data_IF_760422068999
#
_entry.id   IF_760422068999
#
_cell.length_a   1.000
_cell.length_b   1.000
_cell.length_c   1.000
_cell.angle_alpha   90.00
_cell.angle_beta   90.00
_cell.angle_gamma   90.00
#
_symmetry.space_group_name_H-M   'P 1'
#
loop_
_entity.id
_entity.type
_entity.pdbx_description
1 polymer ?
#
# COMPACT_ATOMS: atom_id res chain seq x y z
N UNK A 1 -1.84 12.88 -20.72
CA UNK A 1 -3.43 13.31 -20.42
C UNK A 1 -4.62 11.67 -20.53
N UNK A 2 -4.12 10.89 -21.26
CA UNK A 2 -5.34 9.56 -22.16
C UNK A 2 -4.81 8.02 -21.24
N UNK A 3 -3.33 8.14 -20.60
CA UNK A 3 -2.96 6.79 -20.15
C UNK A 3 -3.56 6.24 -18.89
N UNK A 4 -3.77 7.34 -17.78
CA UNK A 4 -4.79 7.57 -16.54
C UNK A 4 -6.33 6.64 -16.53
N UNK A 5 -6.92 7.56 -17.67
CA UNK A 5 -8.47 7.14 -17.35
C UNK A 5 -8.49 5.76 -17.86
N UNK A 6 -7.76 4.64 -18.63
CA UNK A 6 -7.59 3.15 -18.92
C UNK A 6 -7.69 2.01 -17.67
N UNK A 7 -6.60 2.39 -16.97
CA UNK A 7 -6.33 1.91 -15.70
C UNK A 7 -7.56 2.02 -14.61
N UNK A 8 -8.40 2.85 -14.62
CA UNK A 8 -9.94 3.11 -13.53
C UNK A 8 -10.69 2.27 -14.60
N UNK A 9 -11.10 2.01 -15.85
CA UNK A 9 -11.64 1.19 -16.23
C UNK A 9 -11.82 -0.12 -16.12
N UNK A 10 -10.50 -0.83 -15.86
CA UNK A 10 -10.85 -2.22 -15.69
C UNK A 10 -10.49 -2.65 -13.88
N UNK A 11 -10.97 -1.87 -13.19
CA UNK A 11 -11.39 -2.35 -12.18
C UNK A 11 -13.14 -1.62 -12.17
N UNK A 12 -13.80 -2.54 -12.03
CA UNK A 12 -15.24 -2.63 -12.53
C UNK A 12 -16.08 -2.48 -10.71
N UNK A 13 -15.21 -1.91 -9.73
CA UNK A 13 -16.02 -2.01 -8.61
C UNK A 13 -16.08 -0.30 -7.78
N UNK A 14 -17.28 0.00 -6.95
CA UNK A 14 -17.78 0.96 -6.98
C UNK A 14 -17.29 1.73 -5.60
N UNK A 15 -16.32 1.51 -5.50
CA UNK A 15 -15.37 2.08 -4.49
C UNK A 15 -14.09 3.00 -5.22
N UNK A 16 -14.29 4.13 -4.98
CA UNK A 16 -13.32 4.93 -5.37
C UNK A 16 -12.19 5.39 -4.87
N UNK A 17 -10.98 4.58 -5.01
CA UNK A 17 -9.54 4.39 -4.34
C UNK A 17 -8.72 5.14 -4.79
N UNK A 18 -8.57 5.93 -3.56
CA UNK A 18 -7.87 7.53 -3.78
C UNK A 18 -6.49 7.40 -3.15
N UNK A 19 -6.00 5.86 -2.82
CA UNK A 19 -4.79 5.93 -2.44
C UNK A 19 -3.50 5.47 -3.64
N UNK A 20 -3.98 5.61 -4.45
CA UNK A 20 -3.12 5.62 -6.02
C UNK A 20 -3.03 7.25 -6.75
N UNK A 21 -3.62 8.42 -6.35
CA UNK A 21 -3.30 9.26 -6.69
C UNK A 21 -1.82 9.99 -6.75
N UNK A 22 -1.46 10.92 -7.26
CA UNK A 22 -0.33 11.43 -7.38
C UNK A 22 0.56 12.24 -6.37
N UNK A 23 -1.02 13.23 -5.56
CA UNK A 23 -1.11 14.14 -4.52
C UNK A 23 -1.53 12.53 -3.45
N UNK A 24 -0.70 13.01 -2.38
CA UNK A 24 -0.57 11.91 -0.92
C UNK A 24 -1.96 12.46 0.06
N UNK A 25 -2.82 11.76 -0.44
CA UNK A 25 -4.51 12.02 0.05
C UNK A 25 -4.65 11.08 1.62
N UNK A 26 -4.07 11.99 2.89
CA UNK A 26 -4.25 11.52 4.08
C UNK A 26 -5.66 11.93 5.06
N UNK A 27 -6.25 13.31 4.66
CA UNK A 27 -7.84 12.91 4.83
C UNK A 27 -8.65 12.95 3.71
N UNK A 28 -10.15 12.59 3.92
CA UNK A 28 -10.71 12.37 3.07
C UNK A 28 -12.01 12.64 3.35
N UNK A 29 -13.37 12.26 2.99
CA UNK A 29 -14.69 12.69 3.55
C UNK A 29 -15.10 11.28 2.67
N UNK A 30 -16.06 10.32 3.09
CA UNK A 30 -16.88 9.75 2.71
C UNK A 30 -18.15 9.34 3.32
N UNK A 31 -19.48 8.30 2.68
CA UNK A 31 -20.19 7.58 3.22
C UNK A 31 -20.36 6.59 3.76
N UNK A 32 -20.54 5.98 4.74
CA UNK A 32 -20.84 4.27 5.21
C UNK A 32 -21.91 3.86 4.13
N UNK A 33 -21.31 2.65 3.94
CA UNK A 33 -22.48 2.14 2.84
C UNK A 33 -22.88 0.92 3.85
N UNK A 34 -22.15 0.46 4.72
CA UNK A 34 -22.20 -0.60 5.41
C UNK A 34 -21.42 -0.68 6.40
N UNK A 35 -22.11 -1.32 8.00
CA UNK A 35 -21.45 -1.68 9.23
C UNK A 35 -22.05 -3.21 9.63
N UNK A 36 -21.17 -4.01 9.88
CA UNK A 36 -21.63 -4.48 9.99
C UNK A 36 -21.07 -5.68 11.33
N UNK A 37 -21.27 -6.14 12.45
CA UNK A 37 -20.96 -6.42 13.82
C UNK A 37 -19.89 -7.59 13.50
N UNK A 38 -18.35 -7.74 13.56
CA UNK A 38 -17.60 -9.28 13.55
C UNK A 38 -17.03 -9.35 15.27
N UNK A 39 -16.28 -10.12 15.43
CA UNK A 39 -15.63 -10.43 16.22
C UNK A 39 -14.66 -9.66 17.04
N UNK A 40 -14.08 -8.94 16.23
CA UNK A 40 -13.17 -8.06 16.57
C UNK A 40 -13.27 -6.90 16.58
N UNK A 41 -14.46 -6.30 16.07
CA UNK A 41 -14.83 -4.85 16.59
C UNK A 41 -15.95 -4.37 15.13
N UNK A 42 -16.06 -3.79 13.59
CA UNK A 42 -16.79 -4.15 12.97
C UNK A 42 -16.65 -3.65 11.63
N UNK A 43 -17.02 -4.40 10.68
CA UNK A 43 -16.24 -4.07 8.95
C UNK A 43 -17.35 -3.04 8.36
N UNK A 44 -16.55 -2.06 8.10
CA UNK A 44 -17.10 -0.77 7.32
C UNK A 44 -16.87 -1.18 6.06
N UNK A 45 -17.84 -1.00 5.06
CA UNK A 45 -17.51 -0.57 3.96
C UNK A 45 -18.02 0.63 3.31
N UNK A 46 -17.18 1.72 2.94
CA UNK A 46 -17.19 2.75 2.69
C UNK A 46 -17.34 3.29 0.50
N UNK A 47 -18.24 4.53 0.12
CA UNK A 47 -18.35 4.45 -0.94
C UNK A 47 -17.19 5.33 -1.57
N UNK A 48 -15.92 5.44 -1.16
CA UNK A 48 -14.63 5.79 -1.30
C UNK A 48 -13.55 5.66 -0.48
N UNK A 49 -12.56 5.50 -0.51
CA UNK A 49 -11.46 5.22 0.44
C UNK A 49 -10.48 5.61 0.21
N UNK A 50 -9.40 6.25 0.53
CA UNK A 50 -8.21 6.48 0.04
C UNK A 50 -7.12 5.51 1.42
N UNK A 51 -7.60 4.53 2.81
CA UNK A 51 -6.84 3.81 2.97
C UNK A 51 -6.63 2.47 1.84
N UNK A 52 -5.08 2.30 2.59
CA UNK A 52 -4.69 1.05 1.48
C UNK A 52 -5.05 -0.08 2.24
N UNK A 53 -5.31 -1.27 1.56
CA UNK A 53 -6.17 -2.48 1.82
C UNK A 53 -4.49 -3.01 1.65
N UNK A 54 -4.15 -3.87 2.34
CA UNK A 54 -2.76 -5.00 2.46
C UNK A 54 -2.70 -5.73 1.35
N UNK A 55 -1.76 -5.43 0.97
CA UNK A 55 -1.42 -5.94 -0.60
C UNK A 55 -0.04 -6.13 -0.61
N UNK A 56 0.38 -6.92 -1.68
CA UNK A 56 2.01 -6.52 -2.52
C UNK A 56 3.52 -6.54 -0.95
N UNK A 57 2.91 -7.79 0.09
CA UNK A 57 3.61 -7.58 1.11
C UNK A 57 3.82 -6.40 2.00
N UNK A 58 2.95 -5.03 1.53
CA UNK A 58 3.00 -4.08 2.46
C UNK A 58 1.55 -4.41 3.16
N UNK A 59 1.34 -4.10 4.41
CA UNK A 59 0.70 -3.73 5.60
C UNK A 59 -0.35 -2.74 5.07
N UNK A 60 -1.82 -2.92 5.62
CA UNK A 60 -2.99 -2.25 5.45
C UNK A 60 -2.49 -0.91 6.27
N UNK A 61 -3.15 -0.14 5.89
CA UNK A 61 -3.23 1.39 6.54
C UNK A 61 -4.22 1.25 8.17
N UNK A 62 -3.34 1.99 8.90
CA UNK A 62 -4.38 2.47 9.98
C UNK A 62 -4.83 3.97 10.28
N UNK A 63 -5.46 4.34 11.03
CA UNK A 63 -6.14 5.82 10.95
C UNK A 63 -7.46 5.93 11.65
N UNK A 64 -8.02 6.71 11.24
CA UNK A 64 -10.21 6.81 11.80
C UNK A 64 -10.82 6.85 10.90
N UNK A 65 -11.55 7.09 11.29
CA UNK A 65 -12.72 6.82 10.37
C UNK A 65 -13.78 7.90 11.50
N UNK A 66 -14.14 9.09 11.76
CA UNK A 66 -14.44 10.07 12.41
C UNK A 66 -14.18 9.49 14.11
N UNK A 67 -14.79 8.98 14.57
CA UNK A 67 -14.34 8.46 16.08
C UNK A 67 -14.06 7.00 16.41
N UNK A 68 -14.18 6.60 15.07
CA UNK A 68 -14.07 5.04 15.35
C UNK A 68 -12.19 4.96 14.64
N UNK A 69 -11.11 3.81 15.42
CA UNK A 69 -10.41 3.32 15.05
C UNK A 69 -10.30 2.17 13.45
N UNK A 70 -9.27 2.50 12.72
CA UNK A 70 -9.37 2.18 12.03
C UNK A 70 -7.93 0.79 12.26
N UNK A 71 -8.65 -0.55 12.29
CA UNK A 71 -7.48 -1.37 13.01
C UNK A 71 -6.47 -2.37 11.28
N UNK A 72 -7.42 -2.68 10.74
CA UNK A 72 -7.23 -3.16 9.13
C UNK A 72 -8.08 -2.80 8.51
N UNK A 73 -7.36 -3.07 7.30
CA UNK A 73 -7.85 -2.95 5.81
C UNK A 73 -7.25 -3.60 4.69
N UNK A 74 -8.63 -4.47 4.50
CA UNK A 74 -8.83 -5.42 3.48
C UNK A 74 -9.59 -5.51 2.11
N UNK A 75 -9.09 -5.80 1.36
CA UNK A 75 -9.85 -6.14 -0.21
C UNK A 75 -10.45 -7.85 -0.34
N UNK A 76 -11.78 -7.62 -0.20
CA UNK A 76 -12.32 -8.97 -0.12
C UNK A 76 -12.99 -9.06 -1.65
N UNK A 77 -13.25 -9.54 -2.52
CA UNK A 77 -14.14 -9.61 -3.67
C UNK A 77 -14.49 -8.32 -4.20
N UNK A 78 -12.91 -7.53 -4.78
CA UNK A 78 -13.16 -6.22 -4.85
C UNK A 78 -13.70 -5.20 -4.11
N UNK A 79 -13.47 -4.65 -3.58
CA UNK A 79 -14.57 -4.86 -1.84
C UNK A 79 -13.56 -4.07 -1.10
N UNK A 80 -13.62 -3.02 -0.68
CA UNK A 80 -12.42 -2.77 0.41
C UNK A 80 -12.96 -2.56 1.76
N UNK A 81 -12.90 -3.48 2.66
CA UNK A 81 -13.45 -3.64 4.32
C UNK A 81 -12.93 -3.23 4.92
N UNK A 82 -13.44 -2.09 5.79
CA UNK A 82 -12.29 -1.42 6.79
C UNK A 82 -12.77 -1.68 8.15
N UNK A 83 -11.93 -2.66 8.85
CA UNK A 83 -12.29 -3.00 10.43
C UNK A 83 -11.75 -2.13 11.43
N UNK A 84 -12.69 -1.86 12.56
CA UNK A 84 -13.01 -0.63 13.28
C UNK A 84 -12.90 -1.63 14.62
N UNK A 85 -13.03 -0.40 15.54
CA UNK A 85 -13.20 -0.61 17.03
C UNK A 85 -14.73 -0.47 17.81
N UNK A 86 -15.64 0.87 16.89
CA UNK A 86 -16.52 1.31 16.54
C UNK A 86 -16.98 1.39 15.64
N UNK A 87 -18.70 0.54 16.00
CA UNK A 87 -19.36 1.26 15.37
C UNK A 87 -19.93 2.78 14.33
N UNK A 88 -20.19 2.60 12.92
CA UNK A 88 -20.65 4.09 12.10
C UNK A 88 -21.85 3.77 11.44
N UNK A 89 -23.06 4.73 11.62
CA UNK A 89 -23.96 4.65 10.81
C UNK A 89 -24.24 4.74 9.65
N UNK A 90 -24.58 3.35 8.95
CA UNK A 90 -24.75 3.54 7.74
C UNK A 90 -25.70 4.74 7.07
N UNK A 91 -25.08 4.96 5.93
CA UNK A 91 -25.20 6.44 5.10
C UNK A 91 -24.78 7.51 5.60
N UNK A 92 -24.32 7.61 6.85
CA UNK A 92 -23.65 9.16 7.32
C UNK A 92 -22.28 9.09 6.75
N UNK A 93 -22.32 10.76 6.30
CA UNK A 93 -20.72 11.19 6.36
C UNK A 93 -19.81 11.04 7.38
N UNK A 94 -18.84 10.43 7.18
CA UNK A 94 -17.45 10.58 8.22
C UNK A 94 -16.15 10.57 7.28
N UNK A 95 -15.60 11.50 8.28
CA UNK A 95 -14.08 11.70 8.05
C UNK A 95 -12.97 11.00 7.96
N UNK A 96 -12.43 10.61 6.97
CA UNK A 96 -11.32 9.52 7.14
C UNK A 96 -10.24 10.56 7.26
N UNK A 97 -9.01 9.66 8.58
CA UNK A 97 -7.92 10.43 8.29
C UNK A 97 -6.77 9.13 8.52
N UNK A 98 -5.75 8.52 7.46
CA UNK A 98 -4.86 7.40 7.55
C UNK A 98 -3.97 8.43 8.70
N UNK A 99 -3.00 7.57 9.33
CA UNK A 99 -1.71 7.58 10.14
C UNK A 99 -0.73 7.45 9.11
N UNK A 100 -0.76 8.99 8.74
CA UNK A 100 0.54 9.00 7.44
C UNK A 100 1.85 8.81 7.85
N UNK A 101 2.11 8.74 8.96
CA UNK A 101 3.19 8.78 9.30
C UNK A 101 3.99 7.34 8.90
N UNK A 102 3.31 5.99 9.41
CA UNK A 102 3.21 4.63 9.42
C UNK A 102 2.71 4.27 7.77
N UNK A 103 2.25 4.91 6.65
CA UNK A 103 1.69 5.12 5.62
C UNK A 103 3.21 5.23 4.73
N UNK A 104 3.47 6.35 5.06
CA UNK A 104 4.87 7.29 4.22
C UNK A 104 6.26 6.25 4.68
N UNK A 105 6.36 5.18 5.68
CA UNK A 105 7.42 4.52 6.37
C UNK A 105 6.93 3.55 5.39
N UNK A 106 5.91 3.26 4.70
CA UNK A 106 5.81 1.51 4.22
C UNK A 106 5.98 2.14 2.86
N UNK A 107 5.26 3.36 2.24
CA UNK A 107 5.74 3.24 0.74
C UNK A 107 7.82 3.32 0.69
N UNK A 108 8.37 4.13 1.56
CA UNK A 108 9.50 4.23 1.47
C UNK A 108 10.32 3.14 1.65
N UNK A 109 9.81 2.10 3.00
CA UNK A 109 10.34 0.71 2.63
C UNK A 109 9.83 -0.01 1.52
N UNK A 110 8.96 -0.35 0.40
CA UNK A 110 8.42 -0.77 -0.59
C UNK A 110 8.96 0.00 -1.13
N UNK A 111 9.04 0.83 -2.03
CA UNK A 111 10.33 1.84 -2.89
C UNK A 111 11.57 1.31 -2.49
N UNK A 112 11.87 1.32 -1.30
CA UNK A 112 13.83 0.69 -1.17
C UNK A 112 13.87 -1.10 -1.21
N UNK A 113 12.63 -1.50 -1.27
CA UNK A 113 13.17 -3.04 -2.15
C UNK A 113 12.79 -3.15 -3.47
N UNK A 114 11.98 -2.38 -3.95
CA UNK A 114 11.48 -2.18 -5.85
C UNK A 114 13.95 -2.10 -5.93
N UNK A 115 13.94 -0.99 -5.81
CA UNK A 115 15.80 -0.71 -5.91
C UNK A 115 16.60 -1.62 -5.45
N UNK A 116 16.29 -2.15 -4.37
CA UNK A 116 17.45 -2.89 -4.01
C UNK A 116 16.91 -4.72 -5.16
N UNK A 117 15.73 -5.01 -5.46
CA UNK A 117 15.34 -6.27 -5.68
C UNK A 117 15.95 -5.86 -7.40
N UNK A 118 15.51 -4.83 -7.76
CA UNK A 118 16.00 -4.28 -9.36
C UNK A 118 17.17 -4.55 -9.47
N UNK A 119 18.13 -4.00 -8.44
CA UNK A 119 19.84 -4.08 -8.50
C UNK A 119 20.47 -5.48 -8.50
N UNK A 120 19.70 -6.49 -7.83
CA UNK A 120 19.88 -8.11 -7.50
C UNK A 120 19.35 -8.18 -8.40
N UNK A 121 19.02 -8.25 -9.26
CA UNK A 121 18.17 -8.78 -10.59
C UNK A 121 19.24 -8.43 -11.78
N UNK A 122 19.64 -7.19 -11.97
CA UNK A 122 20.33 -6.47 -13.08
C UNK A 122 21.83 -7.07 -12.92
N UNK A 123 22.63 -6.87 -11.87
CA UNK A 123 23.57 -7.33 -11.66
C UNK A 123 23.80 -8.95 -11.21
N UNK A 124 23.28 -9.55 -10.53
CA UNK A 124 23.17 -11.09 -10.54
C UNK A 124 22.30 -12.17 -11.02
N UNK A 125 21.36 -11.46 -11.64
CA UNK A 125 20.14 -12.63 -12.61
C UNK A 125 19.12 -12.98 -11.41
N UNK A 126 19.19 -12.57 -9.89
CA UNK A 126 18.56 -13.37 -9.07
C UNK A 126 17.02 -12.34 -8.95
N UNK A 127 16.20 -13.20 -8.69
CA UNK A 127 14.34 -13.12 -8.68
C UNK A 127 14.29 -12.57 -7.22
N UNK A 128 13.43 -11.39 -6.54
CA UNK A 128 13.08 -11.59 -5.34
C UNK A 128 11.62 -12.30 -5.50
N UNK A 129 11.10 -13.43 -4.53
CA UNK A 129 10.57 -14.37 -4.57
C UNK A 129 9.71 -14.82 -3.40
N UNK A 130 9.99 -14.04 -2.59
CA UNK A 130 9.12 -13.46 -1.06
C UNK A 130 9.59 -12.19 -0.98
N UNK A 131 8.76 -11.56 -0.30
CA UNK A 131 9.00 -10.02 0.43
C UNK A 131 8.13 -9.80 1.67
N UNK A 132 8.52 -9.26 2.79
CA UNK A 132 7.56 -8.93 4.01
C UNK A 132 7.85 -8.19 4.64
N UNK A 133 6.99 -7.03 5.42
CA UNK A 133 7.42 -6.13 5.87
C UNK A 133 6.93 -6.18 7.26
N UNK A 134 8.04 -5.94 8.09
CA UNK A 134 7.67 -6.33 9.43
C UNK A 134 7.78 -4.62 10.50
N UNK A 135 7.52 -4.36 11.96
CA UNK A 135 7.30 -3.34 12.32
C UNK A 135 9.22 -3.04 12.38
N UNK A 136 9.93 -3.70 12.57
CA UNK A 136 11.58 -4.04 13.22
C UNK A 136 12.24 -3.08 11.70
N UNK A 137 11.58 -3.88 10.65
CA UNK A 137 12.57 -4.32 9.25
C UNK A 137 11.28 -5.03 8.23
N UNK A 138 12.11 -5.18 6.80
CA UNK A 138 11.75 -5.81 5.62
C UNK A 138 12.55 -6.92 5.76
N UNK A 139 12.34 -7.95 5.44
CA UNK A 139 12.83 -9.41 4.74
C UNK A 139 12.79 -9.23 3.17
N UNK A 140 13.69 -9.70 2.15
CA UNK A 140 13.12 -10.20 0.61
C UNK A 140 14.08 -11.53 0.71
N UNK A 141 13.51 -12.55 0.45
CA UNK A 141 13.86 -13.62 -0.37
C UNK A 141 14.39 -13.81 -1.90
N UNK A 142 15.33 -14.41 -1.93
CA UNK A 142 16.30 -14.55 -3.65
C UNK A 142 16.01 -15.96 -3.41
N UNK A 143 16.24 -15.97 -5.43
CA UNK A 143 16.26 -17.47 -5.73
C UNK A 143 17.84 -17.64 -5.90
N UNK A 144 18.82 -17.05 -5.23
CA UNK A 144 20.03 -17.59 -5.29
C UNK A 144 20.95 -16.79 -4.15
N UNK A 145 22.39 -17.50 -4.04
CA UNK A 145 22.61 -17.10 -2.94
C UNK A 145 23.92 -15.67 -2.98
N UNK A 146 23.94 -15.04 -2.18
CA UNK A 146 24.76 -13.68 -1.69
C UNK A 146 25.57 -14.25 -0.47
N UNK A 147 26.69 -13.31 -0.97
CA UNK A 147 27.86 -13.03 -0.18
C UNK A 147 27.66 -11.54 0.68
N UNK A 148 28.68 -11.77 1.27
CA UNK A 148 28.07 -10.40 2.75
C UNK A 148 28.93 -9.48 1.45
N UNK A 149 30.19 -9.21 0.72
CA UNK A 149 30.56 -8.02 0.00
C UNK A 149 29.20 -7.80 -1.05
N UNK A 150 28.31 -9.05 -1.82
CA UNK A 150 27.86 -8.67 -3.01
C UNK A 150 26.90 -7.54 -2.37
N UNK A 151 26.43 -7.70 -0.80
CA UNK A 151 25.34 -7.03 -0.23
C UNK A 151 25.75 -5.66 0.02
N UNK A 152 26.90 -5.79 0.55
CA UNK A 152 27.63 -4.26 0.41
C UNK A 152 27.44 -3.44 -0.36
N UNK A 153 27.77 -4.07 -2.11
CA UNK A 153 27.84 -3.19 -2.78
C UNK A 153 26.67 -3.24 -3.74
N UNK A 154 25.36 -3.74 -3.24
CA UNK A 154 24.29 -3.35 -3.60
C UNK A 154 23.33 -2.21 -2.70
N UNK A 155 23.84 -2.22 -1.52
CA UNK A 155 23.79 -1.56 -0.62
C UNK A 155 23.87 0.37 -0.57
N UNK A 156 25.46 0.09 -1.18
CA UNK A 156 25.99 1.30 -1.65
C UNK A 156 25.40 1.74 -3.16
N UNK A 157 25.14 0.71 -4.12
CA UNK A 157 24.23 1.58 -5.25
C UNK A 157 22.73 1.60 -4.89
N UNK A 158 22.03 0.73 -3.82
CA UNK A 158 20.63 1.91 -4.09
C UNK A 158 20.73 3.34 -3.37
N UNK A 159 21.47 2.99 -2.20
CA UNK A 159 21.76 4.91 -1.31
C UNK A 159 21.99 5.46 -2.36
N UNK A 160 23.51 4.89 -3.42
CA UNK A 160 23.38 5.90 -4.20
C UNK A 160 21.80 6.20 -5.45
N UNK A 161 21.13 5.49 -5.47
CA UNK A 161 20.00 5.78 -7.31
C UNK A 161 19.21 6.71 -5.26
N UNK A 162 19.04 6.68 -4.27
CA UNK A 162 17.99 7.43 -3.88
C UNK A 162 18.65 9.07 -3.14
N UNK A 163 20.06 9.28 -2.98
CA UNK A 163 20.59 10.23 -3.15
C UNK A 163 20.78 10.88 -4.79
N UNK A 164 20.73 10.33 -5.62
CA UNK A 164 20.41 10.66 -6.98
C UNK A 164 19.04 11.32 -7.00
N UNK A 165 18.24 11.04 -6.52
CA UNK A 165 16.53 11.65 -6.30
C UNK A 165 16.23 11.40 -8.16
N UNK A 166 16.17 10.06 -8.43
CA UNK A 166 15.81 9.30 -9.70
C UNK A 166 14.41 9.53 -9.65
N UNK A 167 14.20 9.92 -11.21
CA UNK A 167 12.61 9.73 -10.98
C UNK A 167 12.09 8.71 -11.80
N UNK A 168 11.13 8.45 -10.34
CA UNK A 168 10.00 6.83 -10.62
C UNK A 168 9.39 7.02 -11.79
N UNK A 169 9.18 5.97 -13.09
CA UNK A 169 8.12 5.68 -14.03
C UNK A 169 7.86 4.32 -13.98
N UNK A 170 5.63 4.53 -13.93
CA UNK A 170 5.65 3.25 -13.88
C UNK A 170 4.82 3.07 -15.64
N UNK A 171 5.08 2.00 -15.58
CA UNK A 171 4.42 1.58 -16.45
C UNK A 171 3.68 0.19 -16.50
N UNK A 172 2.54 0.18 -17.31
CA UNK A 172 1.77 -0.49 -16.92
C UNK A 172 1.62 -1.49 -18.65
N UNK A 173 1.71 -2.44 -18.97
CA UNK A 173 2.27 -3.32 -19.45
C UNK A 173 0.73 -3.95 -20.30
N UNK A 174 0.26 -3.77 -20.89
CA UNK A 174 -0.87 -4.32 -21.51
C UNK A 174 -1.01 -5.93 -21.65
N UNK A 175 -1.27 -6.23 -20.35
CA UNK A 175 -1.66 -8.20 -20.65
C UNK A 175 -1.91 -8.70 -22.13
#
# INVERSE_FOLDING_TARGET
>A
ESSQTGFYRRMKHKSWRNYFTRNPIYAFTARVVSCLPVKRGFEIELDRTAFYPEGGGQPSDTGTLGEAHVLDVQERDGRIVHLTDLALEEGAAVQGEINWEERFSNMQQHSGEHIVSGLIHRVFGYDNVGFHMGTEGMTIDLNGPMTWEQLMEIERQANQAVWDNLPLHIFLSAG
#
